data_IF_370121595894
#
_entry.id   IF_370121595894
#
_cell.length_a   1.000
_cell.length_b   1.000
_cell.length_c   1.000
_cell.angle_alpha   90.00
_cell.angle_beta   90.00
_cell.angle_gamma   90.00
#
_symmetry.space_group_name_H-M   'P 1'
#
loop_
_entity.id
_entity.type
_entity.pdbx_description
1 polymer ?
#
# COMPACT_ATOMS: atom_id res chain seq x y z
N UNK A 1 3.60 -5.32 -21.26
CA UNK A 1 4.30 -5.50 -20.05
C UNK A 1 3.73 -6.17 -18.87
N UNK A 2 4.75 -6.98 -18.66
CA UNK A 2 4.51 -8.19 -17.57
C UNK A 2 3.24 -9.22 -18.01
N UNK A 3 2.49 -8.83 -18.57
CA UNK A 3 1.28 -9.90 -19.07
C UNK A 3 0.52 -10.87 -17.41
N UNK A 4 0.37 -11.89 -17.80
CA UNK A 4 -0.05 -12.75 -16.66
C UNK A 4 0.89 -12.46 -15.64
N UNK A 5 1.84 -12.45 -15.69
CA UNK A 5 3.27 -12.44 -14.95
C UNK A 5 3.43 -11.33 -13.37
N UNK A 6 2.46 -10.44 -13.66
CA UNK A 6 2.15 -9.39 -12.83
C UNK A 6 1.52 -9.36 -12.38
N UNK A 7 0.71 -9.42 -10.88
CA UNK A 7 -1.16 -9.19 -10.80
C UNK A 7 -0.31 -7.80 -9.54
N UNK A 8 -1.54 -6.86 -9.92
CA UNK A 8 -1.40 -5.74 -9.28
C UNK A 8 -2.60 -5.36 -7.84
N UNK A 9 -2.60 -5.25 -6.70
CA UNK A 9 -3.15 -5.44 -5.49
C UNK A 9 -3.62 -4.09 -5.22
N UNK A 10 -4.98 -3.92 -5.31
CA UNK A 10 -5.28 -2.27 -4.03
C UNK A 10 -5.84 -2.75 -2.93
N UNK A 11 -5.49 -2.01 -1.73
CA UNK A 11 -5.96 -2.26 -0.64
C UNK A 11 -6.47 -0.73 -0.24
N UNK A 12 -7.76 -0.20 -0.27
CA UNK A 12 -7.96 1.05 0.26
C UNK A 12 -7.85 0.91 1.88
N UNK A 13 -7.86 2.11 2.29
CA UNK A 13 -7.64 2.51 3.80
C UNK A 13 -8.02 3.60 4.18
N UNK A 14 -8.63 3.70 5.27
CA UNK A 14 -9.15 5.27 5.56
C UNK A 14 -8.24 5.52 7.04
N UNK A 15 -7.06 5.01 7.05
CA UNK A 15 -6.30 5.28 8.64
C UNK A 15 -5.49 6.24 8.52
N UNK A 16 -4.89 7.20 7.10
CA UNK A 16 -4.18 7.79 6.92
C UNK A 16 -4.58 9.15 6.21
N UNK A 17 -4.80 10.26 7.14
CA UNK A 17 -5.68 11.64 7.20
C UNK A 17 -7.18 11.79 6.54
N UNK A 18 -7.27 9.79 7.05
CA UNK A 18 -9.03 10.17 6.76
C UNK A 18 -9.26 10.43 5.04
N UNK A 19 -8.39 9.85 3.91
CA UNK A 19 -8.09 10.22 2.61
C UNK A 19 -9.23 8.71 1.90
N UNK A 20 -9.84 8.04 2.29
CA UNK A 20 -10.46 6.92 2.03
C UNK A 20 -12.24 6.60 2.64
N UNK A 21 -12.06 8.36 2.79
CA UNK A 21 -13.84 8.07 3.87
C UNK A 21 -15.03 7.27 2.77
N UNK A 22 -14.83 7.62 1.41
CA UNK A 22 -15.94 6.73 0.78
C UNK A 22 -16.21 5.50 0.90
N UNK A 23 -17.18 4.90 0.85
CA UNK A 23 -17.81 3.17 1.22
C UNK A 23 -17.19 2.05 0.13
N UNK A 24 -17.30 1.10 0.43
CA UNK A 24 -16.58 0.26 -0.59
C UNK A 24 -17.00 0.24 -1.94
N UNK A 25 -18.75 0.62 -2.00
CA UNK A 25 -19.20 0.83 -3.47
C UNK A 25 -19.40 2.15 -3.89
N UNK A 26 -18.45 3.28 -2.95
CA UNK A 26 -18.49 4.47 -3.84
C UNK A 26 -17.05 5.41 -4.39
N UNK A 27 -16.01 4.25 -3.76
CA UNK A 27 -14.81 4.46 -4.36
C UNK A 27 -14.50 4.59 -5.77
N UNK A 28 -15.23 3.13 -6.62
CA UNK A 28 -15.00 3.41 -8.04
C UNK A 28 -15.21 4.68 -8.61
N UNK A 29 -16.92 5.12 -8.00
CA UNK A 29 -17.52 6.35 -8.64
C UNK A 29 -16.55 7.52 -8.12
N UNK A 30 -15.44 7.80 -6.95
CA UNK A 30 -15.02 8.94 -6.51
C UNK A 30 -14.04 8.57 -7.40
N UNK A 31 -12.97 7.37 -7.88
CA UNK A 31 -11.81 7.54 -8.81
C UNK A 31 -12.34 8.29 -10.48
N UNK A 32 -13.20 7.03 -10.72
CA UNK A 32 -13.91 7.85 -12.03
C UNK A 32 -14.28 8.95 -12.07
N UNK A 33 -14.76 9.89 -11.52
CA UNK A 33 -15.64 11.11 -11.50
C UNK A 33 -15.08 12.14 -10.66
N UNK A 34 -14.33 11.94 -9.40
CA UNK A 34 -13.54 12.74 -8.81
C UNK A 34 -12.21 13.06 -9.12
N UNK A 35 -11.49 11.87 -8.50
CA UNK A 35 -10.08 12.01 -8.57
C UNK A 35 -9.69 10.45 -8.86
N UNK A 36 -8.70 9.98 -9.73
CA UNK A 36 -8.17 10.95 -10.46
C UNK A 36 -9.94 11.67 -11.73
N UNK A 37 -10.71 11.07 -11.94
CA UNK A 37 -11.86 11.93 -12.33
C UNK A 37 -12.03 10.83 -13.81
N UNK A 38 -11.65 12.14 -14.74
CA UNK A 38 -12.02 11.85 -16.50
C UNK A 38 -12.46 10.05 -16.72
N UNK A 39 -12.91 9.82 -16.29
CA UNK A 39 -13.91 8.34 -16.42
C UNK A 39 -12.68 7.25 -16.33
N UNK A 40 -11.30 7.43 -15.32
CA UNK A 40 -10.75 6.66 -14.90
C UNK A 40 -11.46 5.21 -14.44
N UNK A 41 -10.98 4.03 -15.13
CA UNK A 41 -10.89 2.89 -14.33
C UNK A 41 -9.80 2.27 -13.52
N UNK A 42 -9.54 1.66 -12.44
CA UNK A 42 -8.18 0.77 -12.23
C UNK A 42 -8.16 -0.29 -13.40
N UNK A 43 -7.28 -1.02 -13.60
CA UNK A 43 -7.27 -2.45 -14.54
C UNK A 43 -6.72 -3.40 -13.81
N UNK A 44 -6.79 -3.03 -12.76
CA UNK A 44 -6.16 -4.03 -11.48
C UNK A 44 -7.08 -4.05 -10.29
N UNK A 45 -6.74 -5.23 -9.34
CA UNK A 45 -7.89 -5.80 -8.55
C UNK A 45 -7.88 -4.64 -7.60
N UNK A 46 -9.05 -4.43 -7.06
CA UNK A 46 -9.08 -3.60 -5.71
C UNK A 46 -10.09 -4.24 -4.69
N UNK A 47 -9.38 -4.58 -3.50
CA UNK A 47 -10.48 -5.55 -2.42
C UNK A 47 -11.11 -3.93 -1.53
N UNK A 48 -11.79 -5.08 -0.81
CA UNK A 48 -12.60 -3.58 0.01
C UNK A 48 -11.70 -3.20 0.76
N UNK A 49 -12.43 -2.46 1.51
CA UNK A 49 -11.64 -1.20 2.97
C UNK A 49 -10.98 -2.17 3.77
N UNK A 50 -10.14 -1.60 4.49
CA UNK A 50 -9.33 -2.64 5.15
C UNK A 50 -8.39 -1.65 6.15
N UNK A 51 -8.09 -1.96 7.55
CA UNK A 51 -7.13 -1.22 8.09
C UNK A 51 -5.50 -2.12 8.10
N UNK A 52 -4.87 -1.44 8.14
CA UNK A 52 -3.46 -2.01 7.67
C UNK A 52 -2.16 -1.91 8.68
N UNK A 53 -2.65 -1.09 10.04
CA UNK A 53 -2.44 -0.64 11.22
C UNK A 53 -3.01 -0.99 12.56
N UNK A 54 -2.14 -1.36 13.73
CA UNK A 54 -3.31 -1.45 14.22
C UNK A 54 -3.71 -2.80 15.19
N UNK A 55 -4.15 -3.59 16.09
CA UNK A 55 -5.10 -3.93 16.60
C UNK A 55 -6.26 -5.35 15.57
N UNK A 56 -6.99 -3.95 14.29
CA UNK A 56 -7.51 -4.62 13.86
C UNK A 56 -6.62 -4.93 12.41
N UNK A 57 -5.65 -4.63 12.64
CA UNK A 57 -4.81 -4.86 11.38
C UNK A 57 -5.03 -6.09 10.30
N UNK A 58 -5.76 -6.12 9.02
CA UNK A 58 -5.44 -7.26 7.89
C UNK A 58 -4.47 -8.28 8.35
N UNK A 59 -4.59 -9.38 8.47
CA UNK A 59 -3.21 -10.30 8.92
C UNK A 59 -2.22 -10.16 7.70
N UNK A 60 -2.45 -9.82 5.99
CA UNK A 60 -1.46 -9.63 5.23
C UNK A 60 -0.70 -8.78 5.60
N UNK A 61 -1.41 -7.75 5.71
CA UNK A 61 -0.34 -6.25 6.37
C UNK A 61 0.32 -6.40 7.42
N UNK A 62 0.17 -7.37 8.42
CA UNK A 62 0.66 -7.53 9.61
C UNK A 62 1.72 -8.41 9.36
N UNK A 63 1.50 -9.94 8.03
CA UNK A 63 2.47 -10.43 8.08
C UNK A 63 3.54 -9.61 7.12
N UNK A 64 3.00 -9.11 6.46
CA UNK A 64 4.06 -7.87 5.42
C UNK A 64 4.60 -7.00 6.02
N UNK A 65 4.57 -6.14 6.92
CA UNK A 65 5.24 -5.29 7.82
C UNK A 65 6.02 -6.14 9.23
N UNK A 66 5.84 -7.44 9.34
CA UNK A 66 6.90 -8.56 10.25
C UNK A 66 7.73 -9.09 9.21
N UNK A 67 7.79 -9.06 8.09
CA UNK A 67 8.57 -9.56 7.36
C UNK A 67 9.39 -8.62 6.31
N UNK A 68 9.21 -7.36 6.26
CA UNK A 68 9.27 -6.24 5.32
C UNK A 68 9.25 -4.86 6.69
N UNK A 69 10.14 -4.39 7.25
CA UNK A 69 9.57 -3.91 8.75
C UNK A 69 9.95 -2.88 8.45
N UNK A 70 11.06 -2.37 7.31
CA UNK A 70 11.17 -1.16 7.06
C UNK A 70 11.22 -0.53 5.35
N UNK A 71 10.72 0.47 4.33
CA UNK A 71 11.45 0.93 3.38
C UNK A 71 12.27 0.61 2.75
N UNK A 72 12.85 -0.05 1.94
CA UNK A 72 13.79 0.02 1.23
C UNK A 72 14.69 1.44 1.05
N UNK A 73 13.75 2.38 0.50
CA UNK A 73 13.68 3.70 0.10
C UNK A 73 14.20 4.82 1.23
N UNK A 74 13.55 4.54 2.70
CA UNK A 74 13.61 5.66 3.76
C UNK A 74 15.43 5.22 4.51
N UNK A 75 16.20 6.10 3.93
CA UNK A 75 17.20 6.55 4.94
C UNK A 75 16.61 7.19 6.32
N UNK A 76 15.53 7.43 7.20
CA UNK A 76 14.53 7.77 7.68
C UNK A 76 14.12 6.56 8.79
N UNK A 77 14.28 5.34 8.35
CA UNK A 77 13.34 4.45 8.78
C UNK A 77 12.17 4.60 9.81
N UNK A 78 12.70 5.29 10.79
CA UNK A 78 11.82 5.27 11.95
C UNK A 78 10.72 6.44 11.90
N UNK A 79 10.57 7.30 10.97
CA UNK A 79 9.84 8.35 11.12
C UNK A 79 8.41 7.55 10.35
N UNK A 80 7.54 7.28 10.94
CA UNK A 80 5.96 6.69 10.83
C UNK A 80 5.56 7.91 10.72
N UNK A 81 5.50 8.90 11.24
CA UNK A 81 4.38 10.19 10.86
C UNK A 81 5.38 11.29 11.85
N UNK A 82 5.37 12.60 10.99
CA UNK A 82 5.63 13.89 11.48
C UNK A 82 4.84 14.56 12.11
N UNK A 83 3.33 14.08 12.33
CA UNK A 83 2.48 14.94 13.15
C UNK A 83 1.33 13.84 13.98
N UNK A 84 2.11 13.71 15.00
CA UNK A 84 1.55 11.93 15.66
C UNK A 84 -0.04 12.36 15.80
N UNK A 85 -0.92 13.60 15.59
CA UNK A 85 -2.12 13.66 15.35
C UNK A 85 -2.64 12.83 14.61
N UNK A 86 -1.99 12.31 13.42
CA UNK A 86 -2.09 11.21 12.17
C UNK A 86 -2.28 9.83 12.50
N UNK A 87 -2.04 9.53 13.55
CA UNK A 87 -1.80 8.29 14.17
C UNK A 87 -2.66 8.23 15.29
N UNK A 88 -3.72 6.98 14.45
CA UNK A 88 -5.06 7.04 14.51
C UNK A 88 -5.24 6.18 15.06
N UNK A 89 -4.38 4.80 14.97
CA UNK A 89 -4.91 3.40 15.62
C UNK A 89 -3.82 3.03 17.09
N UNK A 90 -4.28 2.12 17.19
CA UNK A 90 -3.45 1.31 18.39
C UNK A 90 -3.28 0.04 18.53
N UNK A 91 -2.48 -1.23 18.71
CA UNK A 91 -1.20 -0.62 18.99
C UNK A 91 -0.77 0.46 18.02
N UNK A 92 0.43 1.10 18.58
CA UNK A 92 1.50 1.72 17.59
C UNK A 92 2.61 0.84 17.38
N UNK A 93 3.40 0.54 16.24
CA UNK A 93 4.60 -0.21 16.23
C UNK A 93 5.32 0.36 15.08
N UNK A 94 7.13 -0.50 15.20
CA UNK A 94 7.95 0.21 14.60
C UNK A 94 7.52 0.25 12.88
N UNK A 95 7.04 -1.24 12.63
CA UNK A 95 6.77 -1.71 11.54
C UNK A 95 5.71 -1.32 10.47
N UNK A 96 5.28 -0.83 11.66
CA UNK A 96 3.83 0.27 10.87
C UNK A 96 4.02 0.94 9.24
N UNK A 97 2.77 0.76 8.82
CA UNK A 97 2.57 1.61 7.64
C UNK A 97 2.69 3.00 7.61
N UNK A 98 3.51 3.97 7.06
CA UNK A 98 3.61 5.08 7.44
C UNK A 98 2.59 6.23 7.17
N UNK A 99 1.95 5.60 5.49
CA UNK A 99 1.04 6.70 4.52
C UNK A 99 0.59 5.80 3.54
N UNK A 100 -1.10 6.39 2.75
CA UNK A 100 -0.71 6.17 1.37
C UNK A 100 0.10 5.46 0.66
N UNK A 101 -0.03 4.80 -0.25
CA UNK A 101 0.23 4.57 -1.04
C UNK A 101 1.99 3.88 -0.99
N UNK A 102 2.32 3.17 0.65
CA UNK A 102 3.42 2.40 0.42
C UNK A 102 3.10 1.23 -0.20
N UNK A 103 4.17 0.21 -0.80
CA UNK A 103 4.33 -0.68 -1.54
C UNK A 103 4.47 -1.70 -1.06
N UNK A 104 4.21 -3.33 -1.18
CA UNK A 104 5.07 -4.73 -1.27
C UNK A 104 5.39 -5.24 -2.32
N UNK A 105 6.18 -5.87 -2.98
CA UNK A 105 6.75 -6.54 -4.03
C UNK A 105 6.69 -8.00 -3.70
N UNK A 106 5.76 -9.06 -4.02
CA UNK A 106 5.72 -10.33 -3.47
C UNK A 106 6.36 -11.10 -4.91
N UNK A 107 7.02 -12.01 -4.56
CA UNK A 107 7.74 -13.22 -5.34
C UNK A 107 6.83 -13.73 -5.89
N UNK A 108 6.90 -14.80 -7.14
CA UNK A 108 5.98 -15.68 -7.79
C UNK A 108 5.68 -17.04 -6.50
N UNK A 109 7.11 -17.22 -6.03
CA UNK A 109 6.69 -18.17 -4.71
C UNK A 109 5.94 -17.95 -3.55
N UNK A 110 5.27 -16.63 -3.24
CA UNK A 110 4.50 -16.31 -2.26
C UNK A 110 5.81 -14.90 -1.37
N UNK A 111 6.36 -15.31 -1.37
CA UNK A 111 7.60 -14.63 -0.43
C UNK A 111 7.93 -12.67 -0.49
N UNK A 112 7.44 -12.23 0.48
CA UNK A 112 8.36 -10.96 0.40
C UNK A 112 9.59 -10.74 0.18
N UNK A 113 9.43 -9.70 -0.87
CA UNK A 113 11.02 -9.61 -1.60
C UNK A 113 11.44 -7.77 -1.25
N UNK A 114 10.37 -6.85 -1.29
CA UNK A 114 11.36 -5.43 -0.65
C UNK A 114 9.70 -4.46 -0.76
N UNK A 115 9.53 -3.57 0.12
CA UNK A 115 8.98 -2.67 0.26
C UNK A 115 8.98 -1.35 0.08
N UNK A 116 8.45 -0.52 -0.32
CA UNK A 116 8.91 0.63 -0.80
C UNK A 116 7.90 1.92 0.05
N UNK A 117 8.42 3.08 0.15
CA UNK A 117 7.66 3.96 0.79
C UNK A 117 6.90 4.74 -0.34
N UNK A 118 6.19 5.50 0.91
CA UNK A 118 5.04 6.45 0.33
C UNK A 118 5.59 7.27 -1.16
N UNK A 119 7.18 7.60 -0.79
CA UNK A 119 7.55 8.87 -1.77
C UNK A 119 8.01 8.01 -2.19
N UNK A 120 8.18 6.65 -3.17
CA UNK A 120 8.91 5.79 -3.83
C UNK A 120 7.91 5.37 -5.42
N UNK A 121 8.62 6.30 -6.43
CA UNK A 121 7.92 6.00 -7.27
C UNK A 121 7.19 4.79 -7.59
N UNK A 122 5.86 4.39 -8.05
CA UNK A 122 5.56 3.00 -8.61
C UNK A 122 6.07 2.69 -9.62
N UNK A 123 6.48 3.47 -10.97
CA UNK A 123 7.04 3.24 -11.86
C UNK A 123 8.56 2.72 -11.67
N UNK A 124 9.06 2.95 -10.51
CA UNK A 124 10.74 2.86 -10.47
C UNK A 124 10.71 1.76 -10.32
N UNK A 125 9.46 0.56 -9.25
CA UNK A 125 9.37 -0.68 -8.86
C UNK A 125 9.61 -1.57 -10.75
N UNK A 126 9.34 -1.08 -11.32
CA UNK A 126 9.70 -1.78 -13.15
C UNK A 126 10.93 -2.33 -12.87
N UNK A 127 11.79 -1.71 -12.42
CA UNK A 127 13.11 -2.40 -12.15
C UNK A 127 13.48 -3.53 -11.57
N UNK A 128 12.69 -3.98 -10.50
CA UNK A 128 12.55 -4.77 -9.45
C UNK A 128 12.10 -5.93 -10.08
N UNK A 129 10.71 -5.38 -10.70
CA UNK A 129 9.62 -6.70 -11.22
C UNK A 129 10.36 -7.12 -12.10
N UNK A 130 11.20 -6.52 -13.56
CA UNK A 130 11.85 -7.01 -13.86
C UNK A 130 12.77 -8.33 -13.76
N UNK A 131 13.51 -7.70 -12.84
CA UNK A 131 14.94 -8.86 -12.06
C UNK A 131 14.20 -10.13 -11.45
N UNK A 132 13.12 -9.77 -11.37
CA UNK A 132 12.34 -11.57 -10.32
C UNK A 132 11.53 -12.22 -11.87
N UNK A 133 11.83 -11.78 -12.75
CA UNK A 133 10.83 -12.33 -14.01
C UNK A 133 11.69 -12.89 -15.15
N UNK A 134 13.13 -12.60 -14.65
CA UNK A 134 14.46 -13.15 -15.74
C UNK A 134 14.59 -14.25 -15.16
#
# INVERSE_FOLDING_TARGET
MFGDKLAILGFPCNQFGHQENATNEEILNSLKYVRPGNGYEPKFDMFSKVQVNGSDSHPVFAYLREKLPIPVDSENAFLIMNDPKCVIWSPVTRTDIAWNFEKFLIGPDGQPIKRFSRYYPTIDIKKDIEGLLK
#
